data_IF_039767252420
#
_entry.id   IF_039767252420
#
_cell.length_a   1.000
_cell.length_b   1.000
_cell.length_c   1.000
_cell.angle_alpha   90.00
_cell.angle_beta   90.00
_cell.angle_gamma   90.00
#
_symmetry.space_group_name_H-M   'P 1'
#
loop_
_entity.id
_entity.type
_entity.pdbx_description
1 polymer ?
#
# COMPACT_ATOMS: atom_id res chain seq x y z
N UNK A 1 63.79 74.03 23.35
CA UNK A 1 62.28 74.26 24.15
C UNK A 1 61.78 73.56 24.49
N UNK A 2 61.26 73.58 25.79
CA UNK A 2 60.14 72.78 26.69
C UNK A 2 58.93 73.28 26.04
N UNK A 3 57.89 72.15 25.59
CA UNK A 3 56.21 72.71 24.90
C UNK A 3 55.68 73.49 26.08
N UNK A 4 54.79 74.04 25.95
CA UNK A 4 54.22 74.88 27.30
C UNK A 4 52.81 73.81 27.80
N UNK A 5 52.80 73.32 28.63
CA UNK A 5 51.50 72.34 29.29
C UNK A 5 50.46 73.68 29.06
N UNK A 6 49.09 72.96 27.93
CA UNK A 6 48.28 73.87 27.99
C UNK A 6 47.19 72.65 28.87
N UNK A 7 46.82 73.05 29.68
CA UNK A 7 45.83 72.62 30.73
C UNK A 7 44.51 72.94 29.72
N UNK A 8 43.45 72.44 29.33
CA UNK A 8 42.33 72.63 28.61
C UNK A 8 41.04 72.21 29.31
N UNK A 9 40.64 72.84 30.25
CA UNK A 9 39.34 72.76 31.13
C UNK A 9 38.39 72.09 30.97
N UNK A 10 38.18 70.88 30.23
CA UNK A 10 36.89 70.19 29.82
C UNK A 10 35.37 70.88 30.49
N UNK A 11 34.58 71.19 29.30
CA UNK A 11 33.33 71.94 30.14
C UNK A 11 32.51 70.66 30.33
N UNK A 12 32.03 70.76 31.94
CA UNK A 12 31.42 69.75 32.68
C UNK A 12 29.76 70.10 31.64
N UNK A 13 29.31 68.40 30.98
CA UNK A 13 27.92 68.61 30.37
C UNK A 13 27.45 68.14 31.37
N UNK A 14 26.28 68.97 31.53
CA UNK A 14 24.93 68.84 32.28
C UNK A 14 24.16 67.91 31.35
N UNK A 15 23.61 66.31 32.37
CA UNK A 15 22.80 65.57 31.90
C UNK A 15 21.31 65.34 32.44
N UNK A 16 21.25 66.18 33.56
CA UNK A 16 20.18 66.47 34.00
C UNK A 16 18.69 66.42 33.44
N UNK A 17 18.61 67.16 32.11
CA UNK A 17 17.67 67.38 31.54
C UNK A 17 17.33 65.94 30.93
N UNK A 18 18.76 64.91 30.51
CA UNK A 18 18.73 63.77 29.80
C UNK A 18 17.86 63.16 30.37
N UNK A 19 18.51 62.56 31.55
CA UNK A 19 18.29 61.16 32.66
C UNK A 19 16.53 61.98 33.09
N UNK A 20 16.25 63.05 33.20
CA UNK A 20 14.73 63.60 33.30
C UNK A 20 14.05 63.22 32.31
N UNK A 21 14.52 62.99 30.92
CA UNK A 21 13.16 62.63 29.69
C UNK A 21 13.41 60.98 30.16
N UNK A 22 14.38 60.16 30.42
CA UNK A 22 14.21 58.98 30.53
C UNK A 22 13.85 58.29 31.14
N UNK A 23 13.81 59.37 32.48
CA UNK A 23 12.77 58.66 33.97
C UNK A 23 11.35 58.54 33.48
N UNK A 24 11.12 60.12 32.84
CA UNK A 24 9.92 60.00 32.68
C UNK A 24 9.36 59.31 31.54
N UNK A 25 9.98 58.80 30.59
CA UNK A 25 9.78 57.95 29.68
C UNK A 25 9.61 56.60 29.90
N UNK A 26 10.47 56.29 30.92
CA UNK A 26 10.41 54.77 31.45
C UNK A 26 8.75 54.68 32.38
N UNK A 27 8.23 55.61 33.38
CA UNK A 27 7.25 55.91 34.00
C UNK A 27 6.21 55.59 33.18
N UNK A 28 6.08 56.08 32.20
CA UNK A 28 5.13 56.27 31.27
C UNK A 28 4.77 55.04 30.64
N UNK A 29 5.94 54.17 30.36
CA UNK A 29 5.91 53.03 29.62
C UNK A 29 5.32 51.93 30.94
N UNK A 30 5.91 52.02 32.10
CA UNK A 30 5.54 51.34 33.45
C UNK A 30 3.85 51.18 33.29
N UNK A 31 3.44 52.39 33.46
CA UNK A 31 2.36 52.60 33.78
C UNK A 31 1.07 51.98 32.15
N UNK A 32 1.85 52.47 31.07
CA UNK A 32 1.00 51.51 30.10
C UNK A 32 0.95 50.46 30.25
N UNK A 33 2.07 49.38 30.42
CA UNK A 33 2.10 47.71 31.21
C UNK A 33 1.10 47.94 31.93
N UNK A 34 1.19 48.73 33.05
CA UNK A 34 0.03 48.03 33.67
C UNK A 34 -1.41 48.76 33.61
N UNK A 35 -1.86 49.24 32.70
CA UNK A 35 -3.22 49.84 32.41
C UNK A 35 -3.74 48.25 31.11
N UNK A 36 -2.63 47.77 30.59
CA UNK A 36 -2.96 46.50 30.07
C UNK A 36 -3.92 45.95 30.57
N UNK A 37 -5.41 45.52 30.49
CA UNK A 37 -6.07 44.46 30.94
C UNK A 37 -5.46 43.15 31.10
N UNK A 38 -5.43 42.67 32.25
CA UNK A 38 -4.94 41.19 32.48
C UNK A 38 -6.23 40.19 32.02
N UNK A 39 -6.54 40.32 30.79
CA UNK A 39 -7.42 39.13 30.14
C UNK A 39 -6.96 37.87 30.50
N UNK A 40 -7.64 37.54 31.45
CA UNK A 40 -7.56 35.67 32.07
C UNK A 40 -7.59 35.06 30.57
N UNK A 41 -6.76 34.30 30.34
CA UNK A 41 -6.95 33.70 28.95
C UNK A 41 -8.09 32.39 29.70
N UNK A 42 -9.53 32.90 28.93
CA UNK A 42 -10.03 31.48 29.62
C UNK A 42 -9.56 30.19 29.61
N UNK A 43 -9.46 29.16 30.69
CA UNK A 43 -9.25 28.35 30.61
C UNK A 43 -9.77 27.49 29.12
N UNK A 44 -8.86 27.05 28.39
CA UNK A 44 -9.58 26.09 27.06
C UNK A 44 -9.66 24.93 27.54
N UNK A 45 -10.78 24.04 27.82
CA UNK A 45 -10.59 22.84 28.36
C UNK A 45 -9.82 21.87 27.59
N UNK A 46 -9.09 21.64 28.42
CA UNK A 46 -8.11 20.61 28.35
C UNK A 46 -8.37 19.65 26.86
N UNK A 47 -7.85 20.14 26.25
CA UNK A 47 -7.47 18.83 24.59
C UNK A 47 -6.72 18.45 24.46
N UNK A 48 -5.85 18.38 25.54
CA UNK A 48 -4.63 17.41 25.48
C UNK A 48 -5.27 16.40 25.83
N UNK A 49 -6.02 15.92 26.67
CA UNK A 49 -7.06 14.87 26.53
C UNK A 49 -7.15 14.36 24.83
N UNK A 50 -7.86 14.99 24.00
CA UNK A 50 -8.54 14.76 22.86
C UNK A 50 -7.48 14.50 21.84
N UNK A 51 -6.20 15.31 21.93
CA UNK A 51 -5.09 15.22 21.50
C UNK A 51 -4.27 13.51 21.81
N UNK A 52 -4.08 13.46 22.64
CA UNK A 52 -3.66 12.14 23.04
C UNK A 52 -4.19 11.05 23.09
N UNK A 53 -5.40 11.03 23.39
CA UNK A 53 -6.48 9.93 22.27
C UNK A 53 -6.54 9.94 20.96
N UNK A 54 -6.25 11.01 20.50
CA UNK A 54 -6.20 10.72 18.89
C UNK A 54 -4.70 10.37 18.06
N UNK A 55 -3.15 10.80 19.10
CA UNK A 55 -1.80 10.12 18.90
C UNK A 55 -2.16 8.84 19.29
N UNK A 56 -2.70 8.28 20.02
CA UNK A 56 -3.02 7.02 20.69
C UNK A 56 -4.21 6.44 19.21
N UNK A 57 -4.67 6.59 19.07
CA UNK A 57 -5.76 6.15 17.67
C UNK A 57 -4.70 6.19 16.85
N UNK A 58 -3.89 6.98 16.24
CA UNK A 58 -3.12 6.96 15.12
C UNK A 58 -1.87 5.63 15.29
N UNK A 59 -0.76 5.74 16.42
CA UNK A 59 -0.17 4.70 16.99
C UNK A 59 -0.82 3.20 16.39
N UNK A 60 -2.10 3.20 17.09
CA UNK A 60 -2.81 1.54 17.11
C UNK A 60 -2.68 1.71 15.43
N UNK A 61 -3.40 2.89 14.46
CA UNK A 61 -4.04 2.63 13.45
C UNK A 61 -2.12 2.05 12.44
N UNK A 62 -1.60 3.08 12.70
CA UNK A 62 -0.24 2.90 12.35
C UNK A 62 0.75 1.46 12.75
N UNK A 63 0.12 0.33 13.54
CA UNK A 63 0.61 -0.55 14.00
C UNK A 63 -0.29 -1.66 13.43
N UNK A 64 -1.31 -1.17 12.32
CA UNK A 64 -2.25 -2.18 11.91
C UNK A 64 -2.26 -1.81 10.36
N UNK A 65 -1.11 -1.94 9.77
CA UNK A 65 -0.62 -1.48 8.62
C UNK A 65 -1.01 -2.76 7.62
N UNK A 66 -2.15 -2.98 7.19
CA UNK A 66 -2.60 -4.22 6.67
C UNK A 66 -1.47 -4.64 5.63
N UNK A 67 -0.96 -5.63 5.56
CA UNK A 67 -0.26 -6.31 5.01
C UNK A 67 -0.99 -6.57 3.60
N UNK A 68 -0.82 -5.97 2.18
CA UNK A 68 -1.28 -6.23 1.19
C UNK A 68 -1.75 -7.33 0.79
N UNK A 69 -2.65 -8.11 0.80
CA UNK A 69 -2.95 -9.32 0.01
C UNK A 69 -1.78 -9.53 -0.71
N UNK A 70 -0.66 -10.33 -0.86
CA UNK A 70 -0.07 -10.36 -1.91
C UNK A 70 -0.96 -11.48 -3.03
N UNK A 71 -2.06 -11.86 -2.82
CA UNK A 71 -2.90 -12.35 -3.70
C UNK A 71 -4.24 -12.15 -3.40
N UNK A 72 -5.53 -11.71 -4.05
CA UNK A 72 -6.68 -11.51 -4.31
C UNK A 72 -7.44 -12.64 -4.70
N UNK A 73 -7.88 -13.39 -4.07
CA UNK A 73 -8.63 -14.90 -4.53
C UNK A 73 -9.68 -14.44 -5.07
N UNK A 74 -10.14 -14.17 -5.98
CA UNK A 74 -11.26 -13.84 -6.76
C UNK A 74 -12.01 -15.02 -6.68
N UNK A 75 -13.11 -15.36 -6.22
CA UNK A 75 -14.28 -16.40 -6.43
C UNK A 75 -15.08 -16.15 -7.39
N UNK A 76 -15.98 -16.83 -8.72
CA UNK A 76 -17.27 -16.53 -8.80
C UNK A 76 -18.31 -16.64 -7.50
N UNK A 77 -19.60 -16.18 -7.78
CA UNK A 77 -20.61 -16.72 -6.98
C UNK A 77 -21.14 -18.24 -6.51
N UNK A 78 -20.60 -18.48 -7.39
CA UNK A 78 -20.95 -20.54 -7.61
C UNK A 78 -19.70 -20.73 -6.57
N UNK A 79 -18.31 -20.19 -6.16
CA UNK A 79 -17.29 -21.06 -5.43
C UNK A 79 -16.05 -20.95 -5.93
N UNK A 80 -16.28 -21.33 -6.94
CA UNK A 80 -15.01 -21.60 -8.10
C UNK A 80 -14.11 -20.53 -8.15
N UNK A 81 -12.71 -20.96 -8.57
CA UNK A 81 -11.35 -19.45 -8.63
C UNK A 81 -12.16 -19.09 -10.30
N UNK A 82 -11.73 -17.24 -10.44
CA UNK A 82 -11.84 -16.96 -11.40
C UNK A 82 -10.15 -17.13 -12.13
N UNK A 83 -10.15 -17.69 -13.29
CA UNK A 83 -9.06 -17.50 -14.02
C UNK A 83 -7.68 -18.31 -14.07
N UNK A 84 -7.87 -19.76 -12.91
CA UNK A 84 -7.02 -21.17 -13.31
C UNK A 84 -7.32 -22.20 -12.62
N UNK A 85 -8.18 -22.52 -13.55
CA UNK A 85 -8.65 -24.04 -12.74
C UNK A 85 -7.37 -24.80 -13.33
N UNK A 86 -6.40 -25.60 -12.35
CA UNK A 86 -5.52 -26.30 -12.57
C UNK A 86 -5.94 -27.68 -13.37
N UNK A 87 -5.22 -27.99 -14.49
CA UNK A 87 -5.40 -28.55 -15.00
C UNK A 87 -4.76 -30.16 -14.99
N UNK A 88 -5.09 -31.50 -14.48
CA UNK A 88 -3.92 -32.37 -14.81
C UNK A 88 -3.83 -32.99 -15.87
N UNK A 89 -2.97 -33.10 -16.75
CA UNK A 89 -2.56 -33.75 -18.20
C UNK A 89 -2.02 -34.99 -17.93
N UNK A 90 -2.46 -35.91 -18.96
CA UNK A 90 -2.10 -37.10 -19.23
C UNK A 90 -2.26 -37.45 -20.62
N UNK A 91 -0.82 -38.21 -20.95
CA UNK A 91 -0.03 -38.73 -21.98
C UNK A 91 -0.05 -40.22 -21.78
N UNK A 92 -0.94 -41.08 -23.16
CA UNK A 92 -0.82 -42.08 -23.73
C UNK A 92 -0.05 -42.29 -24.84
N UNK A 93 0.95 -42.87 -24.96
CA UNK A 93 2.03 -43.16 -26.18
C UNK A 93 1.91 -44.86 -26.27
N UNK A 94 0.87 -45.40 -26.03
CA UNK A 94 0.87 -46.75 -26.13
C UNK A 94 0.66 -47.55 -27.83
N UNK A 95 0.11 -46.34 -27.93
CA UNK A 95 -0.12 -46.71 -29.69
C UNK A 95 0.89 -45.66 -30.92
N UNK A 96 2.33 -45.84 -30.63
CA UNK A 96 2.90 -45.18 -31.59
C UNK A 96 2.38 -45.33 -33.14
N UNK A 97 2.62 -44.43 -33.89
CA UNK A 97 3.04 -43.22 -33.77
C UNK A 97 2.17 -42.25 -33.21
N UNK A 98 0.90 -42.75 -32.93
CA UNK A 98 -0.32 -41.95 -32.39
C UNK A 98 0.19 -41.34 -30.85
N UNK A 99 -0.37 -40.19 -30.36
CA UNK A 99 -0.09 -40.08 -28.77
C UNK A 99 -1.42 -39.26 -28.33
N UNK A 100 -2.31 -39.54 -27.50
CA UNK A 100 -3.40 -39.21 -26.63
C UNK A 100 -2.90 -38.27 -25.71
N UNK A 101 -3.41 -36.93 -25.77
CA UNK A 101 -3.53 -36.13 -24.59
C UNK A 101 -4.86 -35.84 -23.91
N UNK A 102 -4.61 -35.94 -22.67
CA UNK A 102 -5.98 -35.58 -22.02
C UNK A 102 -5.71 -34.58 -20.80
N UNK A 103 -6.48 -33.42 -20.91
CA UNK A 103 -7.08 -32.60 -19.69
C UNK A 103 -8.23 -32.91 -19.09
N UNK A 104 -8.43 -32.65 -17.56
CA UNK A 104 -9.40 -32.55 -16.73
C UNK A 104 -9.38 -31.91 -15.96
N UNK A 105 -9.88 -31.52 -15.06
CA UNK A 105 -9.29 -30.86 -13.25
C UNK A 105 -8.28 -32.07 -12.83
N UNK A 106 -7.98 -31.14 -11.49
CA UNK A 106 -7.16 -31.82 -10.83
C UNK A 106 -7.88 -33.02 -9.53
N UNK A 107 -7.09 -34.23 -9.47
CA UNK A 107 -8.15 -35.19 -9.12
C UNK A 107 -9.05 -35.83 -10.16
N UNK A 108 -9.49 -35.62 -10.82
CA UNK A 108 -10.71 -36.56 -12.03
C UNK A 108 -9.81 -38.01 -11.65
N UNK A 109 -11.17 -38.77 -11.97
CA UNK A 109 -10.69 -39.98 -12.19
C UNK A 109 -10.54 -40.44 -13.70
N UNK A 110 -9.90 -41.21 -13.89
CA UNK A 110 -9.54 -41.50 -15.68
C UNK A 110 -11.38 -42.05 -15.96
N UNK A 111 -11.89 -42.99 -15.04
CA UNK A 111 -13.36 -42.91 -15.81
C UNK A 111 -14.59 -42.38 -15.33
N UNK A 112 -13.90 -41.02 -15.31
CA UNK A 112 -14.80 -39.85 -14.95
C UNK A 112 -15.05 -39.11 -16.63
N UNK A 113 -16.61 -39.16 -16.86
CA UNK A 113 -16.59 -38.03 -18.31
C UNK A 113 -16.35 -36.31 -17.52
N UNK A 114 -14.90 -35.97 -17.90
CA UNK A 114 -14.67 -35.08 -17.09
C UNK A 114 -13.56 -34.56 -18.15
N UNK A 115 -12.69 -35.45 -19.04
CA UNK A 115 -11.77 -35.20 -19.63
C UNK A 115 -12.25 -34.53 -20.93
N UNK A 116 -11.12 -33.46 -21.29
CA UNK A 116 -11.34 -33.03 -22.94
C UNK A 116 -9.91 -33.79 -23.63
N UNK A 117 -9.94 -34.53 -24.78
CA UNK A 117 -9.01 -35.28 -24.99
C UNK A 117 -8.82 -35.14 -26.56
N UNK A 118 -7.41 -35.07 -27.18
CA UNK A 118 -6.90 -34.92 -28.10
C UNK A 118 -5.89 -36.27 -28.78
N UNK A 119 -6.45 -36.57 -29.74
CA UNK A 119 -5.06 -37.12 -30.74
C UNK A 119 -4.00 -36.68 -31.73
N UNK A 120 -2.88 -36.80 -31.08
CA UNK A 120 -1.72 -36.32 -31.86
C UNK A 120 -1.25 -37.76 -32.92
N UNK A 121 -1.37 -37.58 -34.55
CA UNK A 121 -1.18 -38.37 -35.36
C UNK A 121 0.02 -37.95 -35.65
N UNK A 122 1.53 -38.56 -35.88
CA UNK A 122 2.70 -38.57 -36.31
C UNK A 122 3.06 -39.12 -37.36
N UNK A 123 2.14 -40.17 -37.97
CA UNK A 123 2.40 -40.92 -39.74
C UNK A 123 3.11 -40.25 -40.40
N UNK A 124 2.03 -39.35 -41.01
CA UNK A 124 1.78 -38.24 -42.38
C UNK A 124 2.08 -36.93 -42.15
N UNK A 125 3.17 -37.06 -40.69
CA UNK A 125 3.18 -35.25 -40.01
C UNK A 125 2.57 -34.96 -39.19
N UNK A 126 2.54 -33.94 -37.95
CA UNK A 126 1.58 -33.84 -36.65
C UNK A 126 0.38 -33.62 -37.27
N UNK A 127 -0.90 -34.63 -36.92
CA UNK A 127 -2.08 -33.91 -37.11
C UNK A 127 -2.62 -34.12 -35.55
N UNK A 128 -3.75 -33.06 -35.59
CA UNK A 128 -3.94 -33.31 -34.02
C UNK A 128 -5.63 -33.22 -34.74
N UNK A 129 -6.49 -34.06 -34.27
CA UNK A 129 -7.68 -34.50 -33.74
C UNK A 129 -8.49 -34.45 -32.39
N UNK A 130 -9.92 -34.26 -32.12
CA UNK A 130 -10.18 -34.09 -30.90
C UNK A 130 -11.35 -35.59 -30.57
N UNK A 131 -11.27 -36.27 -29.94
CA UNK A 131 -12.36 -36.63 -28.96
C UNK A 131 -13.78 -35.72 -29.57
N UNK A 132 -14.66 -37.00 -30.26
CA UNK A 132 -15.74 -36.62 -30.63
C UNK A 132 -16.18 -35.40 -32.00
N UNK A 133 -14.59 -35.11 -32.37
CA UNK A 133 -15.09 -34.04 -33.28
C UNK A 133 -14.99 -32.34 -32.38
N UNK A 134 -14.69 -32.75 -30.79
CA UNK A 134 -14.96 -30.90 -30.20
C UNK A 134 -14.15 -31.09 -29.01
N UNK A 135 -13.65 -30.04 -28.58
CA UNK A 135 -13.21 -29.40 -27.20
C UNK A 135 -13.79 -29.59 -26.17
N UNK A 136 -14.48 -30.48 -25.57
CA UNK A 136 -15.60 -30.40 -24.37
C UNK A 136 -14.58 -31.34 -23.05
N UNK A 137 -14.71 -31.03 -22.20
CA UNK A 137 -14.57 -31.53 -21.17
C UNK A 137 -15.93 -33.05 -20.83
N UNK A 138 -16.22 -34.17 -21.24
CA UNK A 138 -17.18 -34.74 -21.34
C UNK A 138 -16.66 -36.47 -22.06
N UNK A 139 -15.59 -36.81 -22.05
CA UNK A 139 -14.87 -37.75 -22.01
C UNK A 139 -14.54 -38.12 -21.33
N UNK A 140 -13.78 -39.43 -21.55
CA UNK A 140 -13.61 -40.69 -20.44
C UNK A 140 -12.15 -40.97 -20.84
N UNK A 141 -11.08 -40.93 -19.93
CA UNK A 141 -9.96 -41.13 -20.28
C UNK A 141 -9.18 -42.98 -20.53
N UNK A 142 -10.43 -43.88 -19.36
CA UNK A 142 -10.14 -44.95 -19.95
C UNK A 142 -10.63 -45.67 -21.38
N UNK A 143 -11.15 -44.47 -22.51
CA UNK A 143 -12.18 -45.32 -23.51
C UNK A 143 -10.92 -44.80 -24.25
N UNK A 144 -10.26 -43.88 -24.59
CA UNK A 144 -8.99 -43.47 -25.66
C UNK A 144 -9.17 -44.10 -26.25
N UNK A 145 -8.93 -45.46 -26.67
CA UNK A 145 -9.08 -46.56 -27.68
C UNK A 145 -10.15 -46.65 -28.78
N UNK A 146 -11.22 -46.48 -27.92
CA UNK A 146 -12.86 -46.66 -28.78
C UNK A 146 -13.51 -45.31 -29.13
N UNK A 147 -12.58 -43.92 -28.89
CA UNK A 147 -13.56 -43.06 -29.11
C UNK A 147 -13.08 -42.29 -30.25
N UNK A 148 -14.14 -41.79 -31.16
CA UNK A 148 -13.89 -41.33 -32.63
C UNK A 148 -13.28 -40.21 -32.70
N UNK A 149 -12.05 -39.83 -33.38
CA UNK A 149 -11.67 -38.44 -33.46
C UNK A 149 -12.06 -38.19 -34.98
N UNK A 150 -11.88 -36.77 -34.67
CA UNK A 150 -12.15 -35.72 -35.88
C UNK A 150 -11.63 -34.27 -35.73
#
# INVERSE_FOLDING_TARGET
VKAPDVKVDVPKIDLSSLKKVFSDGLKEVVSAVEAIPKTEIPEAPDRWDEVIEWLQSIDTASRLIPEQPTEIKVKNPDGTLVGNTPYATRLDNTASPILYIGKAPVGSATSSAVWQIAKLDTTSGLVKTWADGNSNFDNVWDDILTITYS
#
